data_IF_101898959810
#
_entry.id   IF_101898959810
#
_cell.length_a   1.000
_cell.length_b   1.000
_cell.length_c   1.000
_cell.angle_alpha   90.00
_cell.angle_beta   90.00
_cell.angle_gamma   90.00
#
_symmetry.space_group_name_H-M   'P 1'
#
loop_
_entity.id
_entity.type
_entity.pdbx_description
1 polymer ?
#
# COMPACT_ATOMS: atom_id res chain seq x y z
N UNK A 1 -36.44 -10.60 15.64
CA UNK A 1 -35.25 -10.87 13.93
C UNK A 1 -33.95 -10.54 14.39
N UNK A 2 -33.26 -11.73 14.13
CA UNK A 2 -32.25 -11.64 14.75
C UNK A 2 -30.62 -11.63 13.53
N UNK A 3 -29.97 -10.74 13.80
CA UNK A 3 -29.05 -9.82 12.46
C UNK A 3 -28.09 -10.87 12.36
N UNK A 4 -28.13 -11.60 10.70
CA UNK A 4 -27.57 -12.97 10.29
C UNK A 4 -26.06 -12.38 10.45
N UNK A 5 -25.51 -11.97 11.73
CA UNK A 5 -23.80 -11.54 11.13
C UNK A 5 -23.20 -12.26 12.22
N UNK A 6 -22.30 -12.95 12.12
CA UNK A 6 -20.86 -13.40 12.72
C UNK A 6 -20.43 -12.41 13.61
N UNK A 7 -20.44 -12.49 15.01
CA UNK A 7 -18.97 -11.61 15.77
C UNK A 7 -18.16 -12.64 15.83
N UNK A 8 -16.39 -12.35 15.38
CA UNK A 8 -15.58 -12.68 15.76
C UNK A 8 -15.04 -11.81 16.55
N UNK A 9 -14.37 -11.86 17.63
CA UNK A 9 -13.26 -10.78 18.11
C UNK A 9 -12.08 -11.42 17.93
N UNK A 10 -10.91 -10.73 17.44
CA UNK A 10 -9.40 -11.02 16.39
C UNK A 10 -8.58 -10.80 17.92
N UNK A 11 -7.71 -11.39 17.81
CA UNK A 11 -6.57 -11.46 18.99
C UNK A 11 -5.57 -10.08 18.09
N UNK A 12 -5.25 -9.40 19.56
CA UNK A 12 -4.23 -8.57 19.73
C UNK A 12 -3.73 -8.72 18.37
N UNK A 13 -3.45 -7.40 17.52
CA UNK A 13 -2.27 -7.63 16.55
C UNK A 13 -0.96 -7.65 16.78
N UNK A 14 0.12 -8.42 16.44
CA UNK A 14 1.71 -8.03 16.86
C UNK A 14 2.14 -6.89 16.77
N UNK A 15 2.93 -6.57 18.25
CA UNK A 15 3.77 -5.56 18.24
C UNK A 15 4.06 -4.57 17.52
N UNK A 16 4.88 -5.14 16.83
CA UNK A 16 5.52 -4.96 15.28
C UNK A 16 4.70 -4.42 14.13
N UNK A 17 3.95 -5.25 13.68
CA UNK A 17 2.26 -4.88 12.64
C UNK A 17 1.81 -3.72 13.28
N UNK A 18 1.69 -4.07 14.55
CA UNK A 18 1.10 -2.42 15.24
C UNK A 18 1.51 -1.05 15.23
N UNK A 19 2.68 -0.92 15.00
CA UNK A 19 3.59 -0.35 15.67
C UNK A 19 3.43 0.39 13.97
N UNK A 20 3.79 -0.52 13.16
CA UNK A 20 3.75 -0.29 11.43
C UNK A 20 3.21 0.29 10.70
N UNK A 21 1.40 -0.19 11.32
CA UNK A 21 0.36 0.93 10.74
C UNK A 21 0.16 2.03 11.68
N UNK A 22 0.33 1.97 12.81
CA UNK A 22 0.13 3.19 13.58
C UNK A 22 1.41 4.10 12.92
N UNK A 23 2.40 4.03 13.28
CA UNK A 23 3.06 4.95 12.15
C UNK A 23 2.64 5.65 10.76
N UNK A 24 2.47 4.38 9.82
CA UNK A 24 1.58 4.54 8.51
C UNK A 24 0.36 5.57 8.84
N UNK A 25 -0.28 5.19 9.50
CA UNK A 25 -1.63 6.45 9.36
C UNK A 25 -1.36 7.60 9.87
N UNK A 26 -0.14 7.87 10.25
CA UNK A 26 0.17 9.48 9.59
C UNK A 26 0.25 10.13 8.16
N UNK A 27 0.20 9.24 7.76
CA UNK A 27 0.00 9.24 6.34
C UNK A 27 -0.71 9.00 5.18
N UNK A 28 -2.66 8.68 5.93
CA UNK A 28 -3.31 8.60 5.24
C UNK A 28 -4.07 10.02 5.07
N UNK A 29 -3.46 11.33 4.83
CA UNK A 29 -4.51 12.67 4.33
C UNK A 29 -3.84 12.66 3.10
N UNK A 30 -4.49 13.15 2.03
CA UNK A 30 -4.73 13.29 0.91
C UNK A 30 -3.38 14.41 0.65
N UNK A 31 -2.51 15.07 1.60
CA UNK A 31 -1.91 15.79 1.56
C UNK A 31 -0.37 15.11 0.73
N UNK A 32 -0.23 13.88 1.35
CA UNK A 32 0.56 12.83 1.19
C UNK A 32 0.87 12.44 -0.21
N UNK A 33 -0.27 11.99 -0.58
CA UNK A 33 -0.47 11.33 -1.93
C UNK A 33 0.65 12.32 -2.75
N UNK A 34 0.72 13.26 -2.95
CA UNK A 34 1.80 14.54 -4.20
C UNK A 34 0.85 14.41 -5.29
N UNK A 35 1.28 15.35 -5.99
CA UNK A 35 0.34 15.54 -7.01
C UNK A 35 0.37 14.15 -7.79
N UNK A 36 -0.75 13.93 -8.92
CA UNK A 36 -0.65 12.98 -9.96
C UNK A 36 -0.17 12.16 -10.18
N UNK A 37 1.19 13.13 -10.92
CA UNK A 37 2.45 12.66 -11.71
C UNK A 37 3.06 11.77 -10.47
N UNK A 38 3.38 12.47 -9.33
CA UNK A 38 4.46 11.81 -8.80
C UNK A 38 3.78 10.47 -8.00
N UNK A 39 2.12 10.14 -7.97
CA UNK A 39 1.99 9.08 -7.67
C UNK A 39 1.98 7.90 -8.51
N UNK A 40 2.08 8.45 -10.15
CA UNK A 40 2.57 7.39 -10.83
C UNK A 40 3.48 7.32 -10.88
N UNK A 41 4.09 8.08 -11.03
CA UNK A 41 5.99 7.80 -10.59
C UNK A 41 6.20 6.48 -9.75
N UNK A 42 6.05 6.97 -8.41
CA UNK A 42 5.97 6.16 -7.58
C UNK A 42 5.68 4.44 -7.44
N UNK A 43 4.09 4.40 -7.93
CA UNK A 43 3.72 3.17 -9.07
C UNK A 43 4.92 2.39 -9.70
N UNK A 44 5.07 3.45 -10.91
CA UNK A 44 6.03 2.74 -11.65
C UNK A 44 7.56 2.22 -11.41
N UNK A 45 7.97 2.80 -10.37
CA UNK A 45 9.06 3.15 -9.78
C UNK A 45 9.03 1.31 -8.79
N UNK A 46 7.62 1.16 -8.33
CA UNK A 46 7.50 -0.28 -7.32
C UNK A 46 7.40 -1.13 -8.66
N UNK A 47 6.53 -1.14 -9.52
CA UNK A 47 6.08 -2.53 -10.62
C UNK A 47 6.94 -3.69 -10.53
N UNK A 48 8.81 -3.29 -10.33
CA UNK A 48 9.19 -4.79 -9.60
C UNK A 48 9.83 -4.42 -8.13
N UNK A 49 9.47 -5.78 -7.31
CA UNK A 49 10.13 -5.49 -5.82
C UNK A 49 11.43 -5.20 -5.76
N UNK A 50 11.63 -4.05 -5.06
CA UNK A 50 12.59 -3.12 -4.37
C UNK A 50 12.42 -2.67 -3.19
N UNK A 51 14.56 -2.19 -3.20
CA UNK A 51 14.19 -1.54 -1.69
C UNK A 51 13.33 0.07 -1.61
N UNK A 52 13.05 -0.19 -0.37
CA UNK A 52 12.32 1.21 -0.49
C UNK A 52 12.94 2.69 -0.44
N UNK A 53 13.96 2.72 -0.01
CA UNK A 53 14.79 4.05 -0.25
C UNK A 53 15.29 3.85 -1.83
N UNK A 54 15.87 2.97 -2.35
CA UNK A 54 16.10 3.14 -4.00
C UNK A 54 14.82 3.74 -5.04
N UNK A 55 13.40 3.09 -4.38
CA UNK A 55 12.86 3.02 -5.48
C UNK A 55 12.31 4.91 -5.05
N UNK A 56 12.69 5.23 -3.31
CA UNK A 56 12.03 6.37 -3.34
C UNK A 56 13.34 7.76 -4.25
N UNK A 57 14.30 6.93 -4.26
CA UNK A 57 15.51 7.85 -5.04
C UNK A 57 15.62 7.76 -6.97
N UNK A 58 14.96 6.67 -6.88
CA UNK A 58 14.73 6.62 -8.48
C UNK A 58 13.31 7.75 -8.89
N UNK A 59 12.88 7.70 -8.16
CA UNK A 59 11.77 8.93 -8.27
C UNK A 59 11.95 10.20 -8.11
N UNK A 60 13.02 10.40 -7.38
CA UNK A 60 13.48 12.09 -7.28
C UNK A 60 13.87 12.53 -5.85
N UNK A 61 13.77 13.42 -4.91
CA UNK A 61 14.60 13.58 -3.65
C UNK A 61 13.51 12.73 -2.75
N UNK A 62 13.96 11.83 -1.80
CA UNK A 62 13.86 11.14 -0.89
C UNK A 62 12.26 11.79 0.38
N UNK A 63 13.24 13.23 0.18
CA UNK A 63 12.23 13.79 0.94
C UNK A 63 11.03 14.86 0.90
N UNK A 64 11.21 14.60 -0.49
CA UNK A 64 9.59 15.39 -1.21
C UNK A 64 8.79 13.69 -1.86
N UNK A 65 9.74 12.47 -2.11
CA UNK A 65 9.07 11.10 -2.43
C UNK A 65 8.28 10.46 -1.27
N UNK A 66 8.82 10.11 -0.37
CA UNK A 66 8.95 9.28 1.27
C UNK A 66 7.16 9.32 1.49
N UNK A 67 6.72 10.45 1.57
CA UNK A 67 5.18 11.10 1.81
C UNK A 67 4.28 10.29 1.05
N UNK A 68 4.36 10.26 -0.36
CA UNK A 68 3.89 9.41 -1.35
C UNK A 68 4.03 8.12 -1.34
N UNK A 69 5.45 7.45 -0.97
CA UNK A 69 5.55 6.20 -1.12
C UNK A 69 4.38 5.41 0.52
N UNK A 70 4.92 5.94 1.54
CA UNK A 70 4.12 5.83 2.84
C UNK A 70 2.55 5.86 2.79
N UNK A 71 1.55 6.85 2.15
CA UNK A 71 0.40 7.27 1.38
C UNK A 71 0.35 5.94 0.40
N UNK A 72 0.93 5.80 -0.57
CA UNK A 72 0.61 4.31 -1.15
C UNK A 72 0.76 3.17 -0.37
N UNK A 73 1.44 2.94 0.25
CA UNK A 73 1.49 1.84 1.43
C UNK A 73 0.22 1.96 2.71
N UNK A 74 -0.20 3.06 2.79
CA UNK A 74 -1.15 3.20 3.94
C UNK A 74 -2.40 2.70 2.89
N UNK A 75 -2.58 2.84 1.82
CA UNK A 75 -3.84 2.92 0.93
C UNK A 75 -3.79 1.33 0.07
N UNK A 76 -2.72 0.58 -0.22
CA UNK A 76 -2.56 -0.64 0.30
C UNK A 76 -2.45 -0.40 -1.86
N UNK A 77 -1.94 0.81 -2.24
CA UNK A 77 -1.48 0.96 -3.82
C UNK A 77 -0.05 0.23 -3.69
N UNK A 78 0.84 0.72 -2.54
CA UNK A 78 2.06 -0.63 -2.38
C UNK A 78 1.75 -1.36 -1.74
N UNK A 79 2.81 -2.38 -1.64
CA UNK A 79 2.79 -3.40 -0.49
C UNK A 79 4.11 -3.34 -0.44
N UNK A 80 4.19 -4.02 1.21
CA UNK A 80 5.54 -4.96 1.91
C UNK A 80 5.36 -5.04 2.88
N UNK A 81 6.58 -5.78 3.71
CA UNK A 81 6.15 -6.68 4.91
C UNK A 81 5.62 -6.25 5.73
N UNK A 82 4.92 -5.84 6.93
CA UNK A 82 4.63 -5.12 7.90
C UNK A 82 5.05 -5.49 9.55
N UNK A 83 4.96 -6.82 9.12
CA UNK A 83 5.08 -7.74 10.72
C UNK A 83 7.02 -7.50 10.87
N UNK A 84 8.20 -7.05 9.74
CA UNK A 84 9.15 -6.77 10.22
C UNK A 84 9.26 -5.42 10.37
N UNK A 85 10.26 -4.61 11.08
CA UNK A 85 10.29 -3.06 11.25
C UNK A 85 10.28 -2.55 10.25
N UNK A 86 9.79 -1.60 9.87
CA UNK A 86 9.49 -0.62 8.40
C UNK A 86 10.87 -0.12 8.49
N UNK A 87 11.56 -0.09 6.96
CA UNK A 87 13.06 0.81 7.66
C UNK A 87 13.34 1.04 5.95
N UNK A 88 14.58 1.25 5.75
CA UNK A 88 15.03 2.10 3.89
C UNK A 88 15.02 0.82 3.22
N UNK A 89 15.42 -0.34 4.06
CA UNK A 89 15.46 -1.63 3.15
C UNK A 89 14.94 -2.75 3.01
N UNK A 90 13.86 -2.34 3.42
CA UNK A 90 12.07 -3.21 3.04
C UNK A 90 12.15 -3.21 1.92
N UNK A 91 11.54 -4.54 1.01
CA UNK A 91 11.22 -4.66 -0.11
C UNK A 91 9.86 -4.00 -0.80
N UNK A 92 9.86 -3.44 -1.11
CA UNK A 92 8.02 -2.36 -1.99
C UNK A 92 7.90 -3.17 -2.95
N UNK A 93 6.70 -3.68 -3.01
CA UNK A 93 6.23 -3.91 -4.73
C UNK A 93 5.11 -2.95 -4.64
N UNK A 94 4.46 -2.43 -5.65
CA UNK A 94 3.09 -2.24 -6.12
C UNK A 94 1.64 -3.44 -5.51
N UNK A 95 1.07 -2.74 -5.20
CA UNK A 95 -0.53 -3.55 -4.46
C UNK A 95 -0.97 -4.00 -5.61
N UNK A 96 -2.31 -4.93 -5.38
CA UNK A 96 -2.99 -5.42 -6.12
C UNK A 96 -4.13 -4.41 -6.33
N UNK A 97 -4.34 -3.55 -5.51
CA UNK A 97 -5.27 -2.18 -5.71
C UNK A 97 -5.25 -1.25 -6.80
N UNK A 98 -4.01 -1.41 -7.27
CA UNK A 98 -3.61 -0.63 -8.79
C UNK A 98 -4.23 -0.98 -10.12
N UNK A 99 -5.02 -1.76 -10.42
CA UNK A 99 -5.29 -3.00 -12.07
C UNK A 99 -7.17 -2.64 -11.33
N UNK A 100 -7.63 -1.72 -11.09
CA UNK A 100 -9.10 -1.43 -11.31
C UNK A 100 -9.65 -0.44 -12.52
N UNK A 101 -9.11 -0.88 -13.27
CA UNK A 101 -9.42 -0.03 -14.50
C UNK A 101 -10.10 -1.70 -15.50
N UNK A 102 -11.21 -1.69 -15.52
CA UNK A 102 -12.14 -2.75 -15.97
C UNK A 102 -12.31 -3.49 -16.70
N UNK A 103 -12.33 -4.81 -16.41
CA UNK A 103 -12.39 -6.42 -16.86
C UNK A 103 -12.95 -6.84 -16.00
N UNK A 104 -14.68 -6.49 -16.28
CA UNK A 104 -15.73 -7.61 -15.56
C UNK A 104 -15.66 -8.88 -16.06
N UNK A 105 -16.37 -10.23 -15.31
CA UNK A 105 -16.49 -11.54 -15.82
C UNK A 105 -17.20 -11.58 -17.04
N UNK A 106 -16.67 -11.63 -17.76
CA UNK A 106 -17.03 -12.39 -19.27
C UNK A 106 -17.80 -13.74 -18.46
N UNK A 107 -19.32 -13.48 -18.59
CA UNK A 107 -20.21 -14.42 -18.66
C UNK A 107 -19.99 -15.95 -18.65
N UNK A 108 -20.47 -16.78 -18.35
CA UNK A 108 -20.66 -18.29 -18.54
C UNK A 108 -21.97 -18.23 -19.27
N UNK A 109 -22.24 -18.86 -20.23
CA UNK A 109 -22.78 -19.29 -21.53
C UNK A 109 -22.54 -20.47 -22.17
N UNK A 110 -23.33 -21.39 -21.71
CA UNK A 110 -22.68 -23.20 -22.44
C UNK A 110 -23.43 -23.21 -23.90
N UNK A 111 -22.36 -24.01 -24.29
CA UNK A 111 -22.60 -25.11 -25.30
C UNK A 111 -22.34 -26.81 -25.18
#
# INVERSE_FOLDING_TARGET
>A
MQAGWSYRRLEPLEKILAANLKWLAGYRHPRNAGRPRLAAAVREAFAQPRPLIEGAEAVGDPIEVLPAVFHALWHGHLTTSLDIPLNERVLVSTGAGGANGRGGPGSWDGR
#
